data_IF_007733638616
#
_entry.id   IF_007733638616
#
_cell.length_a   1.000
_cell.length_b   1.000
_cell.length_c   1.000
_cell.angle_alpha   90.00
_cell.angle_beta   90.00
_cell.angle_gamma   90.00
#
_symmetry.space_group_name_H-M   'P 1'
#
loop_
_entity.id
_entity.type
_entity.pdbx_description
1 polymer ?
#
# COMPACT_ATOMS: atom_id res chain seq x y z
N UNK A 1 10.09 60.04 7.81
CA UNK A 1 9.06 59.85 8.82
C UNK A 1 8.68 58.43 8.74
N UNK A 2 8.67 57.93 9.83
CA UNK A 2 8.38 56.52 10.15
C UNK A 2 9.19 55.57 9.70
N UNK A 3 9.59 54.29 10.07
CA UNK A 3 11.01 54.03 11.21
C UNK A 3 11.36 53.26 10.97
N UNK A 4 12.57 52.52 10.93
CA UNK A 4 13.65 51.81 11.23
C UNK A 4 13.45 50.71 12.50
N UNK A 5 12.65 49.89 12.84
CA UNK A 5 12.94 49.37 14.08
C UNK A 5 11.99 47.89 14.35
N UNK A 6 12.85 46.83 13.25
CA UNK A 6 12.71 46.07 13.51
C UNK A 6 13.95 44.43 13.72
N UNK A 7 14.84 44.75 14.08
CA UNK A 7 15.87 44.12 14.28
C UNK A 7 17.19 44.32 16.04
N UNK A 8 15.92 43.53 16.97
CA UNK A 8 17.52 43.34 18.24
C UNK A 8 17.05 42.48 19.10
N UNK A 9 16.57 41.43 18.47
CA UNK A 9 15.86 40.55 20.11
C UNK A 9 16.54 39.22 19.99
N UNK A 10 17.85 39.44 19.82
CA UNK A 10 19.38 37.91 20.31
C UNK A 10 18.53 37.52 21.32
N UNK A 11 18.19 36.37 21.98
CA UNK A 11 18.07 35.66 23.19
C UNK A 11 19.44 35.50 23.19
N UNK A 12 19.66 35.74 24.71
CA UNK A 12 20.89 35.98 25.16
C UNK A 12 21.78 34.30 25.13
N UNK A 13 23.04 34.19 24.68
CA UNK A 13 23.53 33.04 24.68
C UNK A 13 23.26 31.78 25.47
N UNK A 14 23.37 32.86 27.09
CA UNK A 14 23.27 32.24 28.41
C UNK A 14 22.04 31.23 28.67
N UNK A 15 20.80 32.09 28.22
CA UNK A 15 19.32 31.45 28.27
C UNK A 15 19.01 29.96 27.22
N UNK A 16 19.81 29.90 25.86
CA UNK A 16 19.56 29.28 25.13
C UNK A 16 21.05 28.04 25.64
N UNK A 17 21.94 28.26 25.91
CA UNK A 17 22.39 26.95 27.11
C UNK A 17 22.01 26.74 28.09
N UNK A 18 21.19 27.45 29.25
CA UNK A 18 20.66 26.57 30.18
C UNK A 18 19.46 26.26 29.50
N UNK A 19 18.47 26.09 29.09
CA UNK A 19 17.95 25.53 28.10
C UNK A 19 17.85 24.50 27.71
N UNK A 20 19.04 24.16 26.64
CA UNK A 20 19.89 23.04 26.20
C UNK A 20 20.11 22.25 27.29
N UNK A 21 20.87 22.87 28.14
CA UNK A 21 21.09 22.21 29.72
C UNK A 21 19.86 21.26 30.35
N UNK A 22 19.08 21.98 30.86
CA UNK A 22 17.46 21.82 30.86
C UNK A 22 16.98 20.46 30.47
N UNK A 23 16.89 20.44 29.30
CA UNK A 23 16.05 19.92 28.10
C UNK A 23 16.98 18.12 27.57
N UNK A 24 18.39 18.61 28.36
CA UNK A 24 18.96 17.24 27.58
C UNK A 24 19.00 15.85 28.45
N UNK A 25 18.50 15.75 29.45
CA UNK A 25 18.09 14.45 29.86
C UNK A 25 17.45 13.62 29.24
N UNK A 26 16.20 14.74 29.84
CA UNK A 26 14.59 13.66 28.77
C UNK A 26 14.38 13.55 27.31
N UNK A 27 15.36 14.30 26.62
CA UNK A 27 16.06 14.14 25.36
C UNK A 27 16.42 12.94 24.59
N UNK A 28 17.55 12.58 25.95
CA UNK A 28 18.91 11.46 25.71
C UNK A 28 17.57 10.31 25.97
N UNK A 29 16.96 10.54 26.61
CA UNK A 29 16.11 9.43 27.65
C UNK A 29 14.72 8.85 26.47
N UNK A 30 14.43 9.81 25.87
CA UNK A 30 13.29 9.58 24.71
C UNK A 30 14.06 9.03 23.37
N UNK A 31 15.36 9.21 23.22
CA UNK A 31 16.05 8.57 22.33
C UNK A 31 16.75 8.26 22.19
N UNK A 32 16.79 7.39 23.76
CA UNK A 32 17.37 5.43 23.69
C UNK A 32 16.31 4.61 23.83
N UNK A 33 15.34 5.50 24.02
CA UNK A 33 13.70 4.46 23.86
C UNK A 33 13.80 4.52 22.40
N UNK A 34 13.49 5.17 21.41
CA UNK A 34 13.12 5.29 20.32
C UNK A 34 14.49 3.89 19.60
N UNK A 35 15.45 4.32 19.82
CA UNK A 35 16.26 3.31 19.19
C UNK A 35 16.31 2.06 20.11
N UNK A 36 15.84 1.78 21.02
CA UNK A 36 15.99 0.67 21.72
C UNK A 36 14.77 -0.24 21.46
N UNK A 37 13.42 0.16 20.91
CA UNK A 37 12.53 -0.17 20.26
C UNK A 37 12.69 -0.60 18.59
N UNK A 38 13.44 0.26 18.34
CA UNK A 38 13.64 0.03 16.64
C UNK A 38 14.76 -1.54 16.71
N UNK A 39 16.14 -1.46 17.20
CA UNK A 39 16.77 -2.49 17.36
C UNK A 39 16.66 -3.46 18.71
N UNK A 40 15.70 -3.72 19.16
CA UNK A 40 15.66 -4.86 19.84
C UNK A 40 14.63 -5.84 19.27
N UNK A 41 15.82 -7.19 19.12
CA UNK A 41 15.08 -8.26 18.59
C UNK A 41 13.77 -8.68 18.86
N UNK A 42 12.56 -8.71 18.33
CA UNK A 42 11.13 -9.22 18.28
C UNK A 42 11.43 -10.52 19.01
N UNK A 43 12.05 -11.03 18.23
CA UNK A 43 11.94 -12.70 19.42
C UNK A 43 13.01 -12.89 20.45
N UNK A 44 13.74 -11.69 20.96
CA UNK A 44 13.87 -11.74 22.31
C UNK A 44 12.67 -11.53 24.01
N UNK A 45 11.43 -11.52 22.81
CA UNK A 45 10.15 -11.48 23.78
C UNK A 45 8.87 -12.01 23.75
N UNK A 46 9.06 -12.91 24.00
CA UNK A 46 7.27 -13.78 24.09
C UNK A 46 5.94 -12.45 24.05
N UNK A 47 5.93 -11.72 24.52
CA UNK A 47 5.15 -10.57 25.05
C UNK A 47 5.45 -9.09 24.59
N UNK A 48 4.98 -8.27 23.40
CA UNK A 48 5.25 -6.85 23.05
C UNK A 48 5.38 -6.37 24.33
N UNK A 49 4.68 -5.84 25.28
CA UNK A 49 4.89 -5.07 26.19
C UNK A 49 6.02 -5.41 27.27
N UNK A 50 6.68 -6.68 27.42
CA UNK A 50 8.07 -6.58 28.19
C UNK A 50 9.24 -6.07 27.28
N UNK A 51 8.93 -5.83 26.08
CA UNK A 51 10.27 -5.26 24.73
C UNK A 51 9.55 -3.73 25.15
N UNK A 52 8.92 -3.28 25.29
CA UNK A 52 8.40 -1.90 25.81
C UNK A 52 8.97 -1.67 26.70
N UNK A 53 8.55 -2.48 28.17
CA UNK A 53 8.81 -2.26 29.89
C UNK A 53 10.36 -1.93 29.65
N UNK A 54 11.12 -2.92 28.95
CA UNK A 54 13.08 -3.25 28.45
C UNK A 54 13.05 -1.90 28.27
N UNK A 55 12.42 -1.19 27.37
CA UNK A 55 13.11 -0.16 26.36
C UNK A 55 12.93 1.49 27.55
N UNK A 56 11.53 0.86 28.18
CA UNK A 56 11.62 2.06 29.18
C UNK A 56 12.63 2.38 30.23
N UNK A 57 12.68 1.07 31.01
CA UNK A 57 13.50 1.20 31.70
C UNK A 57 15.12 1.32 31.65
N UNK A 58 15.34 1.04 30.84
CA UNK A 58 16.69 1.43 30.02
C UNK A 58 17.05 2.83 29.88
N UNK A 59 15.89 3.80 29.31
CA UNK A 59 15.95 5.16 29.33
C UNK A 59 15.67 5.56 30.17
N UNK A 60 15.02 4.96 31.30
CA UNK A 60 15.43 5.44 33.09
C UNK A 60 16.53 5.51 33.25
N UNK A 61 17.28 4.70 33.05
CA UNK A 61 18.70 4.52 34.01
C UNK A 61 19.73 5.43 33.00
N UNK A 62 19.24 6.02 31.52
CA UNK A 62 20.30 7.11 31.13
C UNK A 62 19.62 8.16 31.64
N UNK A 63 18.38 8.07 31.45
CA UNK A 63 18.00 9.83 32.74
C UNK A 63 18.87 9.72 34.15
N UNK A 64 18.29 8.39 34.50
CA UNK A 64 19.33 9.18 35.93
C UNK A 64 20.98 8.92 35.82
N UNK A 65 21.52 7.96 35.05
CA UNK A 65 23.41 8.33 34.93
C UNK A 65 23.47 9.75 35.02
N UNK A 66 22.46 10.65 33.53
CA UNK A 66 22.66 11.61 33.37
C UNK A 66 21.77 12.87 33.83
N UNK A 67 21.53 12.53 35.06
CA UNK A 67 20.86 13.70 36.01
C UNK A 67 21.90 13.23 37.27
N UNK A 68 22.25 12.40 37.83
CA UNK A 68 23.57 12.24 38.58
C UNK A 68 24.90 12.45 38.59
N UNK A 69 25.16 12.76 37.18
CA UNK A 69 26.79 13.31 36.41
C UNK A 69 26.08 14.66 36.86
N UNK A 70 24.85 15.43 36.58
CA UNK A 70 24.60 16.95 36.99
C UNK A 70 24.81 17.13 38.38
N UNK A 71 24.80 16.56 39.44
CA UNK A 71 25.09 16.39 40.55
C UNK A 71 26.82 16.97 41.13
N UNK A 72 27.65 16.06 39.87
CA UNK A 72 28.87 16.35 39.92
C UNK A 72 29.49 17.82 40.41
N UNK A 73 30.47 18.36 41.09
CA UNK A 73 30.86 19.24 41.59
C UNK A 73 31.92 19.83 40.46
N UNK A 74 32.76 18.80 39.64
CA UNK A 74 33.29 18.60 38.77
C UNK A 74 32.52 19.24 37.45
N UNK A 75 31.75 19.45 37.19
CA UNK A 75 31.02 19.84 35.85
C UNK A 75 30.72 21.40 35.78
N UNK A 76 30.05 21.57 37.01
CA UNK A 76 29.78 23.04 37.65
C UNK A 76 31.13 23.76 37.19
N UNK A 77 32.32 23.40 37.62
CA UNK A 77 33.54 24.39 37.20
C UNK A 77 33.89 24.67 35.86
N UNK A 78 33.67 23.45 35.14
CA UNK A 78 33.86 23.82 33.68
C UNK A 78 32.57 24.75 33.21
N UNK A 79 31.60 24.81 33.44
CA UNK A 79 30.62 25.89 32.90
C UNK A 79 30.89 26.97 33.35
N UNK A 80 31.35 27.22 34.53
CA UNK A 80 32.24 28.62 35.46
C UNK A 80 33.70 29.10 34.01
N UNK A 81 33.54 27.99 34.06
CA UNK A 81 35.70 28.55 32.88
C UNK A 81 35.10 29.23 31.71
N UNK A 82 33.67 28.40 30.78
CA UNK A 82 33.38 29.18 29.19
C UNK A 82 33.19 30.48 29.11
N UNK A 83 33.09 31.38 30.43
CA UNK A 83 32.16 32.57 30.44
C UNK A 83 33.14 33.33 30.73
N UNK A 84 34.40 34.01 30.27
CA UNK A 84 35.05 34.98 30.37
C UNK A 84 35.04 35.50 28.70
N UNK A 85 35.00 37.20 28.81
CA UNK A 85 34.75 37.89 27.93
C UNK A 85 36.56 38.17 27.18
N UNK A 86 36.25 37.95 25.70
CA UNK A 86 37.58 38.37 25.63
C UNK A 86 36.95 39.59 24.87
N UNK A 87 37.93 40.93 25.47
CA UNK A 87 37.96 41.98 25.40
C UNK A 87 39.26 42.33 24.58
N UNK A 88 39.35 42.86 23.15
CA UNK A 88 40.29 43.88 23.10
C UNK A 88 40.80 43.71 21.71
N UNK A 89 40.88 44.50 20.61
CA UNK A 89 41.94 44.86 19.35
C UNK A 89 41.41 45.05 18.33
N UNK A 90 40.67 46.31 17.98
CA UNK A 90 41.56 47.14 16.72
C UNK A 90 40.88 46.97 15.42
N UNK A 91 40.17 48.08 15.20
CA UNK A 91 40.14 48.18 13.41
C UNK A 91 41.40 48.69 12.83
N UNK A 92 41.93 48.35 11.65
CA UNK A 92 41.90 49.34 10.67
C UNK A 92 41.49 48.43 9.17
N UNK A 93 40.80 49.81 8.11
CA UNK A 93 40.68 49.25 6.83
C UNK A 93 42.09 49.46 5.80
N UNK A 94 42.09 48.47 4.81
CA UNK A 94 42.32 49.10 3.25
C UNK A 94 41.80 48.44 1.99
N UNK A 95 41.02 49.17 1.49
CA UNK A 95 41.50 49.40 -0.39
C UNK A 95 41.89 48.46 -1.23
N UNK A 96 41.35 48.29 -2.46
CA UNK A 96 41.79 47.92 -3.41
C UNK A 96 41.73 46.47 -4.98
N UNK A 97 41.56 47.11 -5.80
CA UNK A 97 41.22 46.55 -7.13
C UNK A 97 41.73 45.89 -7.62
N UNK A 98 41.36 45.32 -8.88
CA UNK A 98 41.69 45.08 -10.35
C UNK A 98 42.18 43.17 -10.48
N UNK A 99 41.00 42.42 -10.94
CA UNK A 99 41.39 42.51 -12.65
C UNK A 99 42.44 41.62 -13.29
N UNK A 100 42.55 40.99 -13.90
CA UNK A 100 42.95 40.37 -15.16
C UNK A 100 43.45 38.81 -15.71
N UNK A 101 43.00 38.14 -16.78
CA UNK A 101 43.53 37.23 -17.41
C UNK A 101 43.08 35.92 -17.60
N UNK A 102 42.80 34.98 -18.31
CA UNK A 102 43.25 34.06 -19.28
C UNK A 102 44.37 34.04 -19.83
N UNK A 103 45.19 33.01 -20.03
CA UNK A 103 45.08 32.75 -21.55
C UNK A 103 44.72 30.85 -21.38
N UNK A 104 43.41 30.44 -21.98
CA UNK A 104 44.11 29.66 -23.64
C UNK A 104 45.51 28.90 -23.49
N UNK A 105 45.26 27.29 -24.36
CA UNK A 105 44.63 26.76 -25.45
C UNK A 105 45.57 25.47 -24.98
N UNK A 106 44.28 24.31 -26.27
CA UNK A 106 44.83 23.39 -27.37
C UNK A 106 43.99 22.18 -26.89
N UNK A 107 42.63 21.61 -28.02
CA UNK A 107 43.15 21.94 -29.08
C UNK A 107 43.71 19.86 -29.07
N UNK A 108 42.77 19.32 -30.07
CA UNK A 108 42.39 18.42 -31.01
C UNK A 108 41.17 17.56 -31.03
N UNK A 109 40.28 17.14 -31.56
CA UNK A 109 40.05 17.24 -33.19
C UNK A 109 39.70 15.21 -33.44
N UNK A 110 38.72 14.97 -33.39
CA UNK A 110 38.70 13.80 -34.42
C UNK A 110 37.16 13.37 -34.45
N UNK A 111 36.32 13.46 -35.41
CA UNK A 111 35.46 12.60 -36.18
C UNK A 111 35.77 13.33 -37.43
N UNK A 112 34.81 12.44 -38.18
CA UNK A 112 33.40 11.52 -38.69
C UNK A 112 33.71 9.75 -39.56
N UNK A 113 32.75 9.04 -39.58
CA UNK A 113 32.34 8.78 -40.97
C UNK A 113 31.35 7.19 -40.38
N UNK A 114 30.70 7.07 -41.08
CA UNK A 114 29.34 6.73 -41.40
C UNK A 114 28.62 5.52 -41.96
N UNK A 115 27.25 5.53 -41.50
CA UNK A 115 26.23 4.52 -42.59
C UNK A 115 25.96 3.44 -41.91
N UNK A 116 24.36 3.21 -41.53
CA UNK A 116 23.95 2.32 -42.07
C UNK A 116 22.17 2.64 -42.03
N UNK A 117 21.48 3.15 -42.94
CA UNK A 117 20.49 3.56 -43.40
C UNK A 117 19.29 2.35 -43.34
N UNK A 118 18.23 2.17 -42.70
CA UNK A 118 17.25 0.78 -43.45
C UNK A 118 16.01 1.60 -43.05
N UNK A 119 15.01 2.23 -44.08
CA UNK A 119 13.54 2.08 -44.50
C UNK A 119 12.71 1.57 -43.47
N UNK A 120 11.33 2.83 -43.32
CA UNK A 120 10.34 2.03 -43.00
C UNK A 120 9.76 1.32 -44.10
N UNK A 121 8.52 0.80 -43.90
CA UNK A 121 7.57 1.70 -44.34
C UNK A 121 6.12 1.65 -43.69
N UNK A 122 4.92 2.31 -43.57
CA UNK A 122 3.72 2.31 -43.39
C UNK A 122 2.87 2.94 -44.22
N UNK A 123 1.30 2.92 -44.60
CA UNK A 123 0.83 1.98 -43.95
C UNK A 123 -0.15 1.68 -44.97
N UNK A 124 -1.40 0.86 -44.49
CA UNK A 124 -2.55 0.45 -45.30
C UNK A 124 -3.31 0.21 -44.57
N UNK A 125 -5.03 0.74 -44.28
CA UNK A 125 -5.68 0.53 -43.54
C UNK A 125 -6.49 -0.45 -43.46
N UNK A 126 -6.93 -1.35 -42.41
CA UNK A 126 -8.19 -1.84 -42.29
C UNK A 126 -9.07 -2.31 -41.26
N UNK A 127 -10.13 -1.77 -41.32
CA UNK A 127 -10.95 -1.28 -40.17
C UNK A 127 -12.13 -2.37 -39.85
N UNK A 128 -12.02 -2.58 -38.39
CA UNK A 128 -13.39 -3.71 -38.38
C UNK A 128 -12.93 -4.22 -36.81
N UNK A 129 -13.52 -4.09 -35.36
CA UNK A 129 -15.31 -3.70 -35.12
C UNK A 129 -15.29 -5.02 -34.12
N UNK A 130 -16.27 -3.79 -33.06
CA UNK A 130 -16.82 -4.42 -32.02
C UNK A 130 -15.79 -4.03 -30.54
N UNK A 131 -16.98 -3.78 -29.78
CA UNK A 131 -16.99 -3.59 -28.27
C UNK A 131 -17.73 -4.79 -27.96
N UNK A 132 -17.04 -4.73 -26.62
CA UNK A 132 -17.86 -5.54 -25.24
C UNK A 132 -17.11 -5.83 -24.12
N UNK A 133 -17.60 -5.51 -23.29
CA UNK A 133 -19.15 -5.20 -22.69
C UNK A 133 -19.66 -4.64 -21.53
N UNK A 134 -20.19 -3.72 -21.29
CA UNK A 134 -21.05 -3.69 -19.75
C UNK A 134 -22.29 -4.32 -19.68
N UNK A 135 -22.45 -4.12 -18.32
CA UNK A 135 -23.77 -4.76 -17.80
C UNK A 135 -24.91 -4.69 -18.93
N UNK A 136 -26.28 -6.41 -18.78
CA UNK A 136 -27.23 -6.24 -18.80
C UNK A 136 -27.47 -7.60 -18.29
N UNK A 137 -28.48 -7.64 -17.22
CA UNK A 137 -29.72 -7.41 -16.78
C UNK A 137 -30.92 -7.46 -17.52
N UNK A 138 -31.59 -8.66 -17.25
CA UNK A 138 -32.88 -8.70 -18.20
C UNK A 138 -33.87 -9.45 -17.12
N UNK A 139 -35.19 -8.48 -16.46
CA UNK A 139 -36.25 -8.84 -15.75
C UNK A 139 -37.31 -9.43 -16.46
N UNK A 140 -38.39 -10.22 -15.48
CA UNK A 140 -39.26 -10.34 -16.19
C UNK A 140 -40.61 -10.26 -14.45
N UNK A 141 -41.52 -9.97 -14.34
CA UNK A 141 -42.75 -10.30 -13.49
C UNK A 141 -43.20 -9.23 -12.73
N UNK A 142 -44.36 -8.75 -13.01
CA UNK A 142 -45.21 -7.47 -12.89
C UNK A 142 -46.18 -7.91 -11.53
N UNK A 143 -46.19 -7.48 -11.01
CA UNK A 143 -47.93 -6.92 -10.29
C UNK A 143 -47.74 -5.87 -8.96
N UNK A 144 -48.73 -5.05 -9.65
CA UNK A 144 -49.05 -3.69 -8.69
C UNK A 144 -49.68 -4.20 -7.49
N UNK A 145 -49.44 -3.20 -5.96
CA UNK A 145 -50.87 -2.63 -5.68
C UNK A 145 -49.87 -1.41 -4.20
N UNK A 146 -50.96 -0.85 -4.25
CA UNK A 146 -50.77 0.38 -3.40
C UNK A 146 -50.35 -0.10 -1.96
N UNK A 147 -49.62 0.93 -0.78
CA UNK A 147 -50.07 0.94 0.40
C UNK A 147 -49.28 2.14 0.90
N UNK A 148 -50.19 2.98 1.28
CA UNK A 148 -49.57 4.32 2.06
C UNK A 148 -48.74 3.89 4.00
N UNK A 149 -48.17 4.88 4.55
CA UNK A 149 -47.45 4.25 5.37
C UNK A 149 -46.70 5.34 6.12
N UNK A 150 -47.38 6.62 6.58
CA UNK A 150 -46.43 8.18 7.10
C UNK A 150 -45.87 7.02 8.64
N UNK A 151 -44.55 7.65 9.06
CA UNK A 151 -44.16 7.70 10.13
C UNK A 151 -43.02 8.61 10.47
N UNK A 152 -43.43 9.84 10.80
CA UNK A 152 -42.49 11.02 11.46
C UNK A 152 -42.20 10.38 12.68
N UNK A 153 -40.66 10.68 12.66
CA UNK A 153 -39.57 10.38 14.04
C UNK A 153 -38.89 11.41 13.94
N UNK A 154 -38.55 12.72 14.60
CA UNK A 154 -37.61 13.30 14.30
C UNK A 154 -36.48 13.32 15.07
N UNK A 155 -35.54 14.25 14.46
CA UNK A 155 -34.28 14.62 14.62
C UNK A 155 -33.59 14.74 15.94
N UNK A 156 -32.25 14.11 16.23
CA UNK A 156 -31.36 14.92 17.04
C UNK A 156 -30.15 15.11 16.21
N UNK A 157 -29.73 16.18 15.31
CA UNK A 157 -28.65 16.26 14.55
C UNK A 157 -27.51 17.15 15.21
N UNK A 158 -26.28 16.90 15.07
CA UNK A 158 -25.60 17.38 14.77
C UNK A 158 -24.43 17.20 13.88
N UNK A 159 -23.94 17.65 12.51
CA UNK A 159 -23.18 17.51 11.95
C UNK A 159 -23.08 16.40 10.57
N UNK A 160 -23.98 16.34 9.78
CA UNK A 160 -24.12 16.13 8.72
C UNK A 160 -23.17 16.89 7.77
N UNK A 161 -22.04 16.59 7.95
CA UNK A 161 -20.68 16.92 6.92
C UNK A 161 -21.20 16.79 5.78
N UNK A 162 -20.80 17.31 4.68
CA UNK A 162 -21.33 16.75 3.00
C UNK A 162 -20.83 16.37 2.72
N UNK A 163 -21.08 15.32 2.41
CA UNK A 163 -19.95 13.82 1.92
C UNK A 163 -18.95 13.75 1.02
N UNK A 164 -18.09 13.86 0.90
CA UNK A 164 -16.91 13.90 0.32
C UNK A 164 -17.18 12.98 -0.95
N UNK A 165 -18.08 13.57 -2.28
CA UNK A 165 -18.35 13.06 -3.35
C UNK A 165 -17.36 12.27 -4.12
N UNK A 166 -17.56 11.07 -4.31
CA UNK A 166 -16.75 9.89 -4.92
C UNK A 166 -15.91 10.70 -6.17
N UNK A 167 -16.57 12.08 -6.57
CA UNK A 167 -16.16 12.22 -7.64
C UNK A 167 -14.56 13.16 -7.14
N UNK A 168 -15.04 14.00 -5.91
CA UNK A 168 -13.52 14.39 -5.32
C UNK A 168 -12.70 13.68 -5.13
N UNK A 169 -12.97 12.45 -4.43
CA UNK A 169 -12.00 11.16 -3.97
C UNK A 169 -11.06 10.70 -5.44
N UNK A 170 -12.19 10.83 -6.56
CA UNK A 170 -10.89 9.96 -7.89
C UNK A 170 -10.20 11.71 -8.32
N UNK A 171 -10.46 12.38 -8.15
CA UNK A 171 -10.09 13.74 -8.44
C UNK A 171 -8.38 13.87 -7.64
N UNK A 172 -8.59 13.66 -6.42
CA UNK A 172 -7.77 13.84 -5.05
C UNK A 172 -6.11 12.36 -5.66
N UNK A 173 -7.13 11.03 -5.64
CA UNK A 173 -6.20 10.29 -6.00
C UNK A 173 -5.23 10.12 -7.54
N UNK A 174 -6.71 10.77 -8.39
CA UNK A 174 -5.70 10.82 -10.12
C UNK A 174 -4.41 12.01 -9.96
N UNK A 175 -4.96 13.34 -9.09
CA UNK A 175 -3.83 14.20 -8.75
C UNK A 175 -2.50 13.64 -8.09
N UNK A 176 -2.58 12.95 -6.79
CA UNK A 176 -1.44 12.34 -6.22
C UNK A 176 -1.15 11.32 -7.11
N UNK A 177 -1.73 10.04 -8.04
CA UNK A 177 -0.99 9.31 -8.97
C UNK A 177 0.21 10.10 -10.20
N UNK A 178 -0.12 10.95 -10.71
CA UNK A 178 0.53 11.73 -11.75
C UNK A 178 1.37 12.72 -10.60
N UNK A 179 1.49 13.21 -9.97
CA UNK A 179 2.55 13.52 -8.75
C UNK A 179 3.83 12.66 -8.15
N UNK A 180 3.30 11.39 -8.54
CA UNK A 180 4.07 10.00 -7.25
C UNK A 180 4.43 9.46 -8.83
N UNK A 181 4.02 9.37 -10.56
CA UNK A 181 4.59 8.70 -11.37
C UNK A 181 6.10 9.19 -11.36
N UNK A 182 6.96 8.33 -11.33
CA UNK A 182 8.48 8.34 -11.44
C UNK A 182 9.20 7.35 -12.63
N UNK A 183 10.04 8.17 -13.44
CA UNK A 183 10.95 6.53 -14.10
C UNK A 183 11.56 5.63 -13.36
N UNK A 184 11.81 4.42 -14.52
CA UNK A 184 12.39 3.35 -13.76
C UNK A 184 14.28 3.63 -14.10
N UNK A 185 14.97 3.36 -13.03
CA UNK A 185 16.49 3.60 -13.79
C UNK A 185 17.01 2.89 -14.76
N UNK A 186 17.54 3.47 -15.53
CA UNK A 186 18.01 2.37 -16.90
C UNK A 186 17.35 2.40 -17.99
N UNK A 187 16.06 2.42 -17.85
CA UNK A 187 14.95 2.94 -18.87
C UNK A 187 14.59 4.06 -19.02
N UNK A 188 14.97 4.61 -20.46
CA UNK A 188 14.33 5.59 -20.83
C UNK A 188 12.95 6.54 -20.79
N UNK A 189 11.98 4.83 -20.82
CA UNK A 189 10.39 5.30 -21.84
C UNK A 189 9.85 4.27 -20.40
N UNK A 190 9.87 4.17 -19.19
CA UNK A 190 9.27 3.70 -18.47
C UNK A 190 9.41 4.04 -17.55
N UNK A 191 8.11 4.11 -16.90
CA UNK A 191 7.56 4.91 -15.62
C UNK A 191 6.73 3.98 -14.75
N UNK A 192 6.24 4.04 -13.54
CA UNK A 192 5.48 3.36 -12.63
C UNK A 192 5.61 4.16 -11.22
N UNK A 193 5.21 3.11 -10.46
CA UNK A 193 5.22 3.98 -8.73
C UNK A 193 5.96 3.09 -7.66
N UNK A 194 6.51 3.50 -7.04
CA UNK A 194 7.08 2.44 -5.50
C UNK A 194 5.58 2.29 -5.06
N UNK A 195 5.88 1.25 -3.98
CA UNK A 195 4.67 0.90 -3.04
C UNK A 195 4.12 1.91 -2.25
N UNK A 196 4.82 3.06 -1.81
CA UNK A 196 4.15 3.65 -0.69
C UNK A 196 4.34 5.08 -1.54
N UNK A 197 3.20 5.58 -1.75
CA UNK A 197 3.19 7.07 -2.17
C UNK A 197 3.50 8.25 -1.72
N UNK A 198 4.66 8.99 -2.70
CA UNK A 198 5.51 10.42 -2.07
C UNK A 198 7.18 9.44 -1.54
N UNK A 199 7.29 8.35 -1.40
CA UNK A 199 8.51 8.06 -1.28
C UNK A 199 9.41 8.72 -2.73
N UNK A 200 10.89 8.87 -2.10
CA UNK A 200 11.70 8.86 -3.43
C UNK A 200 11.73 7.51 -3.75
N UNK A 201 11.51 6.53 -4.03
CA UNK A 201 12.08 5.38 -4.42
C UNK A 201 11.85 5.34 -5.81
N UNK A 202 12.86 4.17 -6.93
CA UNK A 202 12.23 3.75 -7.56
C UNK A 202 10.88 2.69 -7.91
N UNK A 203 10.35 2.72 -9.05
CA UNK A 203 8.71 1.68 -9.35
C UNK A 203 9.53 0.80 -8.82
N UNK A 204 8.38 0.05 -7.99
CA UNK A 204 8.76 -1.89 -7.93
C UNK A 204 7.09 -2.51 -8.80
N UNK A 205 7.17 -3.64 -8.67
CA UNK A 205 6.19 -4.77 -9.07
C UNK A 205 4.83 -4.36 -8.68
N UNK A 206 4.95 -4.46 -7.50
CA UNK A 206 4.10 -4.25 -5.94
C UNK A 206 3.51 -2.47 -6.82
N UNK A 207 3.97 -1.58 -6.40
CA UNK A 207 3.15 -0.84 -6.71
C UNK A 207 3.41 -0.29 -7.98
N UNK A 208 3.43 -0.69 -8.98
CA UNK A 208 3.18 -0.44 -10.43
C UNK A 208 1.83 -1.00 -10.80
N UNK A 209 2.12 -2.29 -10.40
CA UNK A 209 0.53 -3.09 -10.46
C UNK A 209 -0.65 -2.47 -9.87
N UNK A 210 -0.56 -2.20 -8.59
CA UNK A 210 -1.66 -1.50 -7.88
C UNK A 210 -1.89 0.27 -8.36
N UNK A 211 -0.56 0.55 -9.21
CA UNK A 211 -0.91 1.77 -10.37
C UNK A 211 -1.54 1.98 -11.20
N UNK A 212 -1.39 0.46 -11.81
CA UNK A 212 -2.50 0.54 -13.39
C UNK A 212 -3.54 -0.18 -12.84
N UNK A 213 -3.67 -0.65 -11.85
CA UNK A 213 -4.90 -0.69 -11.77
C UNK A 213 -5.31 0.37 -11.47
N UNK A 214 -5.07 0.98 -10.88
CA UNK A 214 -5.99 2.66 -10.40
C UNK A 214 -6.28 3.49 -12.02
N UNK A 215 -5.33 3.36 -12.67
CA UNK A 215 -5.15 4.01 -13.93
C UNK A 215 -6.79 3.61 -15.14
N UNK A 216 -6.66 1.79 -14.68
CA UNK A 216 -8.13 1.31 -15.10
C UNK A 216 -9.07 1.64 -14.67
N UNK A 217 -9.12 1.12 -13.46
CA UNK A 217 -10.44 1.59 -12.22
C UNK A 217 -11.20 3.14 -12.54
N UNK A 218 -10.01 4.35 -12.48
CA UNK A 218 -9.97 5.51 -12.63
C UNK A 218 -10.52 5.95 -13.79
N UNK A 219 -10.58 5.25 -15.01
CA UNK A 219 -10.41 5.46 -16.64
C UNK A 219 -9.20 6.94 -16.64
N UNK A 220 -8.32 6.44 -16.20
CA UNK A 220 -7.14 7.97 -16.31
C UNK A 220 -6.63 7.68 -17.78
N UNK A 221 -7.03 8.91 -18.28
CA UNK A 221 -6.31 9.22 -19.73
C UNK A 221 -5.24 10.52 -19.11
N UNK A 222 -3.92 10.57 -19.47
CA UNK A 222 -2.86 11.27 -19.42
C UNK A 222 -1.62 10.97 -20.35
N UNK A 223 -1.09 12.15 -20.67
CA UNK A 223 0.00 12.02 -21.96
C UNK A 223 1.26 11.69 -21.55
N UNK A 224 1.18 11.84 -20.08
CA UNK A 224 2.61 11.37 -19.60
C UNK A 224 2.13 9.90 -18.52
N UNK A 225 1.18 9.51 -19.00
CA UNK A 225 0.76 7.56 -18.67
C UNK A 225 -0.09 7.32 -19.38
N UNK A 226 0.76 5.99 -20.26
CA UNK A 226 0.15 5.55 -21.21
C UNK A 226 0.36 4.06 -20.57
N UNK A 227 -0.95 2.70 -20.85
CA UNK A 227 -0.91 1.72 -20.34
C UNK A 227 -0.47 0.81 -21.15
N UNK A 228 0.18 0.88 -22.15
CA UNK A 228 1.24 -0.20 -22.50
C UNK A 228 2.67 0.41 -21.95
N UNK A 229 2.65 1.72 -21.73
CA UNK A 229 4.08 2.16 -20.86
C UNK A 229 3.74 1.60 -19.89
N UNK A 230 3.04 1.61 -18.85
CA UNK A 230 2.92 0.80 -17.44
C UNK A 230 2.95 -0.62 -17.52
N UNK A 231 2.34 -1.44 -18.62
CA UNK A 231 2.65 -2.88 -18.84
C UNK A 231 4.35 -3.22 -19.22
N UNK A 232 5.30 -2.33 -20.35
CA UNK A 232 6.53 -2.40 -20.10
C UNK A 232 7.31 -2.17 -18.83
N UNK A 233 6.72 -1.36 -17.99
CA UNK A 233 7.02 -1.08 -17.17
C UNK A 233 7.55 -1.97 -16.09
N UNK A 234 6.16 -2.80 -15.97
CA UNK A 234 5.87 -4.58 -15.30
C UNK A 234 6.97 -5.26 -15.87
N UNK A 235 7.05 -5.59 -17.15
CA UNK A 235 7.79 -6.33 -18.10
C UNK A 235 9.13 -6.22 -17.75
N UNK A 236 9.23 -4.97 -17.81
CA UNK A 236 10.94 -4.84 -16.86
C UNK A 236 11.20 -5.03 -15.64
N UNK A 237 10.50 -4.71 -14.78
CA UNK A 237 10.59 -5.23 -12.89
C UNK A 237 10.55 -7.14 -13.30
N UNK A 238 10.06 -7.59 -13.81
CA UNK A 238 10.45 -8.93 -13.96
C UNK A 238 11.91 -9.46 -13.30
N UNK A 239 11.91 -10.70 -12.31
CA UNK A 239 12.95 -11.23 -12.28
C UNK A 239 13.47 -12.35 -12.97
N UNK A 240 14.70 -12.79 -12.72
CA UNK A 240 15.27 -13.17 -13.63
C UNK A 240 14.64 -14.94 -13.77
N UNK A 241 13.75 -15.26 -12.84
CA UNK A 241 12.89 -16.58 -12.94
C UNK A 241 12.16 -16.57 -13.93
N UNK A 242 11.51 -15.21 -14.07
CA UNK A 242 9.92 -14.70 -15.09
C UNK A 242 9.28 -14.64 -14.00
N UNK A 243 9.21 -14.47 -13.04
CA UNK A 243 7.80 -14.41 -11.97
C UNK A 243 8.37 -12.80 -11.19
N UNK A 244 7.36 -12.34 -10.55
CA UNK A 244 7.48 -10.61 -10.02
C UNK A 244 7.62 -11.21 -8.17
N UNK A 245 8.70 -9.81 -7.74
CA UNK A 245 9.16 -10.05 -6.28
C UNK A 245 8.36 -8.40 -6.54
N UNK A 246 8.53 -8.49 -4.69
CA UNK A 246 7.52 -7.48 -3.49
C UNK A 246 9.37 -6.72 -4.10
N UNK A 247 9.39 -5.32 -3.75
CA UNK A 247 11.03 -4.69 -2.99
C UNK A 247 11.45 -5.31 -2.10
N UNK A 248 11.18 -5.66 -0.67
CA UNK A 248 11.91 -6.59 0.02
C UNK A 248 12.13 -7.98 0.13
N UNK A 249 11.84 -8.22 -1.14
CA UNK A 249 12.08 -9.54 -1.54
C UNK A 249 13.66 -9.54 -2.80
N UNK A 250 13.91 -10.58 -2.28
CA UNK A 250 15.36 -11.03 -2.98
C UNK A 250 15.55 -11.26 -4.70
N UNK A 251 14.52 -10.72 -5.34
CA UNK A 251 14.63 -10.64 -6.73
C UNK A 251 14.01 -11.90 -7.07
N UNK A 252 13.76 -12.79 -6.41
CA UNK A 252 12.71 -14.09 -6.86
C UNK A 252 11.33 -13.86 -6.77
N UNK A 253 11.02 -14.47 -8.17
CA UNK A 253 9.35 -14.62 -8.53
C UNK A 253 8.91 -15.06 -7.29
N UNK A 254 7.69 -14.85 -6.98
CA UNK A 254 6.66 -15.14 -5.53
C UNK A 254 5.44 -15.37 -6.14
N UNK A 255 4.33 -16.09 -5.81
CA UNK A 255 3.41 -16.64 -6.25
C UNK A 255 2.44 -14.76 -6.09
N UNK A 256 2.56 -14.63 -4.74
CA UNK A 256 1.64 -13.21 -4.48
C UNK A 256 1.81 -12.11 -5.26
N UNK A 257 2.75 -11.55 -5.28
CA UNK A 257 3.13 -10.18 -6.43
C UNK A 257 3.11 -10.80 -7.79
N UNK A 258 3.47 -11.96 -8.29
CA UNK A 258 3.58 -12.50 -9.54
C UNK A 258 2.04 -12.03 -9.90
N UNK A 259 1.10 -12.95 -9.12
CA UNK A 259 -0.47 -12.86 -9.20
C UNK A 259 -0.73 -11.42 -9.50
N UNK A 260 -0.49 -10.44 -8.72
CA UNK A 260 -0.80 -9.15 -8.59
C UNK A 260 -0.54 -8.69 -9.96
N UNK A 261 0.87 -8.74 -10.24
CA UNK A 261 1.41 -8.11 -12.18
C UNK A 261 0.28 -9.07 -13.21
N UNK A 262 0.41 -10.07 -13.07
CA UNK A 262 -0.12 -10.52 -13.91
C UNK A 262 -1.92 -9.90 -14.05
N UNK A 263 -2.78 -10.00 -12.75
CA UNK A 263 -3.63 -9.60 -12.47
C UNK A 263 -4.17 -8.19 -13.50
N UNK A 264 -2.77 -7.21 -13.03
CA UNK A 264 -3.03 -6.29 -13.81
C UNK A 264 -2.70 -5.57 -15.30
N UNK A 265 -1.80 -6.63 -15.67
CA UNK A 265 -1.58 -6.61 -17.10
C UNK A 265 -2.33 -7.05 -18.16
N UNK A 266 -3.40 -8.10 -17.71
CA UNK A 266 -4.63 -8.25 -18.59
C UNK A 266 -4.97 -7.90 -18.35
N UNK A 267 -5.66 -6.98 -17.61
CA UNK A 267 -6.41 -5.94 -17.52
C UNK A 267 -6.45 -4.91 -18.77
N UNK A 268 -5.24 -4.91 -18.76
CA UNK A 268 -4.66 -3.38 -19.63
C UNK A 268 -4.10 -3.95 -21.31
N UNK A 269 -5.11 -5.06 -21.40
CA UNK A 269 -4.89 -5.73 -22.75
C UNK A 269 -3.85 -6.89 -23.18
N UNK A 270 -3.38 -7.84 -22.59
CA UNK A 270 -1.99 -8.52 -22.42
C UNK A 270 -2.77 -9.50 -23.75
N UNK A 271 -1.57 -9.71 -24.73
CA UNK A 271 -1.80 -10.81 -26.29
C UNK A 271 -2.21 -12.24 -25.29
N UNK A 272 -3.00 -13.24 -26.00
CA UNK A 272 -3.31 -14.41 -25.89
C UNK A 272 -1.86 -15.41 -25.41
N UNK A 273 -0.84 -15.40 -26.12
CA UNK A 273 0.32 -15.98 -26.17
C UNK A 273 1.02 -15.69 -24.95
N UNK A 274 1.36 -14.38 -24.36
CA UNK A 274 2.06 -13.83 -23.43
C UNK A 274 1.23 -13.67 -22.28
N UNK A 275 -0.19 -13.86 -21.52
CA UNK A 275 -0.93 -14.22 -21.00
C UNK A 275 -0.76 -15.71 -20.60
N UNK A 276 -0.72 -16.87 -21.48
CA UNK A 276 -1.13 -18.11 -21.22
C UNK A 276 0.60 -18.34 -20.88
N UNK A 277 1.51 -18.13 -21.30
CA UNK A 277 2.88 -18.46 -20.65
C UNK A 277 2.87 -17.83 -19.19
N UNK A 278 2.39 -16.75 -19.05
CA UNK A 278 2.40 -15.56 -17.77
C UNK A 278 1.62 -16.40 -16.58
N UNK A 279 0.66 -17.18 -17.29
CA UNK A 279 -0.66 -18.10 -16.13
C UNK A 279 0.28 -19.37 -16.02
N UNK A 280 1.22 -20.01 -16.39
CA UNK A 280 1.78 -21.44 -16.68
C UNK A 280 2.64 -21.12 -15.15
N UNK A 281 3.42 -20.17 -16.07
CA UNK A 281 4.44 -19.79 -14.88
C UNK A 281 3.93 -19.21 -13.48
N UNK A 282 2.67 -18.46 -13.45
CA UNK A 282 2.20 -18.06 -11.97
C UNK A 282 2.07 -19.57 -11.31
N UNK A 283 0.95 -20.59 -12.13
CA UNK A 283 0.49 -21.92 -11.86
C UNK A 283 2.04 -22.38 -10.69
N UNK A 284 3.39 -23.10 -11.92
CA UNK A 284 4.31 -23.70 -11.78
C UNK A 284 5.05 -22.63 -10.42
N UNK A 285 4.91 -21.55 -9.86
CA UNK A 285 5.51 -20.58 -8.94
C UNK A 285 4.68 -21.21 -7.98
N UNK A 286 3.04 -21.45 -7.70
CA UNK A 286 2.35 -21.47 -6.76
C UNK A 286 2.61 -22.67 -6.05
N UNK A 287 2.82 -23.82 -7.21
CA UNK A 287 2.56 -25.26 -7.12
C UNK A 287 4.35 -25.29 -5.91
N UNK A 288 5.21 -25.14 -6.28
CA UNK A 288 6.80 -25.21 -5.70
C UNK A 288 6.62 -24.25 -4.59
N UNK A 289 5.79 -23.18 -4.05
CA UNK A 289 6.00 -22.39 -2.59
C UNK A 289 5.37 -22.79 -2.06
N UNK A 290 5.22 -23.81 -0.98
CA UNK A 290 4.94 -24.40 0.56
C UNK A 290 4.33 -23.48 1.27
N UNK A 291 5.27 -22.52 1.67
CA UNK A 291 5.01 -21.48 2.45
C UNK A 291 3.38 -20.79 2.26
N UNK A 292 4.13 -20.47 0.88
CA UNK A 292 2.69 -19.53 -0.05
C UNK A 292 1.36 -20.20 0.43
N UNK A 293 1.83 -21.76 -0.55
CA UNK A 293 0.22 -22.25 0.02
C UNK A 293 -0.35 -22.80 0.89
N UNK A 294 0.57 -22.40 2.04
CA UNK A 294 0.05 -22.42 3.65
C UNK A 294 -0.61 -20.99 4.11
N UNK A 295 -0.58 -19.62 3.25
CA UNK A 295 -0.73 -18.71 3.59
C UNK A 295 -2.22 -18.19 2.56
N UNK A 296 -3.43 -18.01 3.93
CA UNK A 296 -4.54 -17.80 3.41
C UNK A 296 -4.61 -16.58 2.17
N UNK A 297 -3.74 -15.64 2.54
CA UNK A 297 -3.77 -14.48 1.97
C UNK A 297 -3.11 -14.84 -0.01
N UNK A 298 -1.97 -15.37 0.26
CA UNK A 298 -1.48 -15.84 -0.75
C UNK A 298 -2.20 -16.77 -1.80
N UNK A 299 -2.90 -18.03 -1.21
CA UNK A 299 -3.56 -18.63 -1.88
C UNK A 299 -5.13 -17.73 -2.47
N UNK A 300 -5.88 -16.85 -1.64
CA UNK A 300 -6.51 -16.39 -2.58
C UNK A 300 -6.92 -15.03 -3.14
N UNK A 301 -5.24 -14.68 -3.07
CA UNK A 301 -5.05 -13.95 -4.51
C UNK A 301 -4.64 -14.67 -5.48
N UNK A 302 -4.20 -15.92 -5.07
CA UNK A 302 -4.21 -16.61 -6.80
C UNK A 302 -5.33 -17.18 -7.33
N UNK A 303 -6.31 -17.36 -6.30
CA UNK A 303 -7.69 -17.93 -6.64
C UNK A 303 -7.91 -16.56 -7.55
N UNK A 304 -8.14 -15.14 -6.60
CA UNK A 304 -8.72 -14.19 -7.38
C UNK A 304 -8.28 -14.05 -8.61
N UNK A 305 -6.86 -14.11 -8.57
CA UNK A 305 -6.05 -14.28 -10.05
C UNK A 305 -6.64 -15.01 -11.29
N UNK A 306 -6.53 -16.08 -10.93
CA UNK A 306 -7.11 -17.30 -12.07
C UNK A 306 -8.23 -16.98 -12.28
N UNK A 307 -9.39 -16.79 -11.55
CA UNK A 307 -10.42 -17.20 -11.81
C UNK A 307 -10.84 -15.94 -12.83
N UNK A 308 -10.13 -15.15 -12.70
CA UNK A 308 -10.59 -13.62 -14.10
C UNK A 308 -9.41 -13.47 -14.86
N UNK A 309 -8.14 -14.56 -14.95
CA UNK A 309 -7.68 -14.15 -16.14
C UNK A 309 -6.98 -15.58 -16.94
N UNK A 310 -7.66 -17.01 -16.24
CA UNK A 310 -7.80 -18.34 -16.36
C UNK A 310 -8.41 -18.71 -16.05
N UNK A 311 -9.89 -18.76 -15.69
CA UNK A 311 -10.90 -19.65 -15.15
C UNK A 311 -10.85 -21.01 -15.84
N UNK A 312 -10.24 -21.62 -16.83
CA UNK A 312 -10.09 -23.11 -17.01
C UNK A 312 -8.53 -23.70 -16.61
N UNK A 313 -7.95 -22.75 -15.17
CA UNK A 313 -6.85 -23.55 -15.04
C UNK A 313 -7.06 -24.64 -13.99
N UNK A 314 -6.64 -25.61 -14.14
CA UNK A 314 -6.91 -26.46 -12.94
C UNK A 314 -6.29 -26.21 -11.77
N UNK A 315 -5.40 -25.35 -11.73
CA UNK A 315 -4.98 -25.12 -10.32
C UNK A 315 -6.35 -24.18 -9.57
N UNK A 316 -6.90 -23.50 -10.11
CA UNK A 316 -8.29 -22.72 -9.64
C UNK A 316 -9.15 -23.78 -8.87
N UNK A 317 -9.84 -24.99 -8.65
CA UNK A 317 -11.02 -25.91 -8.48
C UNK A 317 -9.72 -26.47 -7.28
N UNK A 318 -8.23 -26.43 -7.57
CA UNK A 318 -7.84 -26.80 -6.41
C UNK A 318 -6.82 -26.18 -5.26
N UNK A 319 -6.90 -25.22 -5.41
CA UNK A 319 -6.63 -23.84 -4.47
C UNK A 319 -8.24 -23.48 -4.31
N UNK A 320 -9.08 -23.75 -4.17
CA UNK A 320 -10.42 -22.82 -3.73
C UNK A 320 -10.84 -24.59 -2.99
N UNK A 321 -10.49 -25.59 -3.34
CA UNK A 321 -10.80 -26.62 -2.37
C UNK A 321 -10.23 -26.47 -0.99
N UNK A 322 -8.46 -26.28 -1.57
CA UNK A 322 -7.96 -26.01 -0.20
C UNK A 322 -8.13 -24.78 0.60
N UNK A 323 -9.15 -23.81 0.10
CA UNK A 323 -9.65 -22.92 1.06
C UNK A 323 -10.71 -23.36 1.42
N UNK A 324 -11.67 -24.11 1.11
CA UNK A 324 -12.77 -24.55 1.91
C UNK A 324 -12.16 -25.29 3.20
N UNK A 325 -11.95 -26.64 2.51
CA UNK A 325 -10.81 -27.79 3.48
C UNK A 325 -10.22 -26.78 4.79
N UNK A 326 -9.49 -25.88 4.57
CA UNK A 326 -8.84 -25.07 5.87
C UNK A 326 -9.21 -24.50 6.03
N UNK A 327 -10.60 -24.55 6.33
CA UNK A 327 -11.77 -23.01 7.41
C UNK A 327 -12.01 -23.63 8.77
N UNK A 328 -11.23 -22.94 9.61
CA UNK A 328 -11.52 -23.43 11.11
C UNK A 328 -12.81 -23.31 11.22
N UNK A 329 -13.55 -24.42 11.93
CA UNK A 329 -14.79 -23.94 12.58
C UNK A 329 -14.49 -24.69 13.94
N UNK A 330 -14.72 -23.44 14.73
CA UNK A 330 -14.83 -23.17 16.04
C UNK A 330 -16.18 -22.53 16.69
N UNK A 331 -15.99 -23.14 17.66
CA UNK A 331 -17.88 -22.92 18.53
C UNK A 331 -18.79 -21.94 17.86
N UNK A 332 -18.63 -23.08 16.36
CA UNK A 332 -20.66 -22.67 15.38
C UNK A 332 -19.90 -21.68 14.26
N UNK A 333 -18.49 -21.55 14.24
CA UNK A 333 -18.33 -20.00 13.39
C UNK A 333 -17.11 -20.83 12.25
N UNK A 334 -17.35 -19.86 11.37
CA UNK A 334 -16.28 -20.60 10.39
C UNK A 334 -15.63 -19.47 9.74
N UNK A 335 -14.41 -19.76 9.84
CA UNK A 335 -13.64 -18.65 8.88
C UNK A 335 -11.99 -19.18 8.79
N UNK A 336 -11.27 -18.03 8.19
CA UNK A 336 -9.81 -17.70 8.12
C UNK A 336 -9.15 -17.65 9.05
N UNK A 337 -7.67 -17.90 9.38
CA UNK A 337 -6.74 -16.85 9.84
C UNK A 337 -5.42 -16.94 8.80
N UNK A 338 -4.04 -16.60 9.35
CA UNK A 338 -2.93 -16.26 8.76
C UNK A 338 -2.95 -17.84 7.76
N UNK A 339 -2.87 -18.59 8.72
CA UNK A 339 -2.29 -19.72 8.17
C UNK A 339 -3.45 -20.71 7.66
N UNK A 340 -2.93 -21.72 6.55
CA UNK A 340 -4.16 -22.63 6.28
C UNK A 340 -3.11 -24.15 6.65
N UNK A 341 -4.38 -24.96 6.88
CA UNK A 341 -3.78 -26.38 7.71
C UNK A 341 -3.51 -25.99 8.82
N UNK A 342 -2.84 -25.36 10.06
CA UNK A 342 -2.91 -24.57 10.89
C UNK A 342 -4.22 -24.67 11.89
N UNK A 343 -5.15 -24.11 11.78
CA UNK A 343 -6.66 -23.94 11.77
C UNK A 343 -6.41 -23.05 13.13
N UNK A 344 -5.18 -21.30 12.46
CA UNK A 344 -4.98 -20.60 13.61
C UNK A 344 -6.91 -19.93 13.78
N UNK A 345 -6.67 -19.00 15.01
CA UNK A 345 -8.24 -18.39 14.86
C UNK A 345 -9.03 -17.42 14.08
N UNK A 346 -9.86 -17.56 13.04
CA UNK A 346 -10.39 -16.70 12.27
C UNK A 346 -10.25 -15.19 12.57
N UNK A 347 -9.62 -14.67 11.59
CA UNK A 347 -9.43 -13.04 11.36
C UNK A 347 -10.17 -12.49 10.58
N UNK A 348 -10.66 -11.35 10.64
CA UNK A 348 -11.67 -10.62 9.96
C UNK A 348 -10.76 -10.51 8.50
N UNK A 349 -9.89 -10.06 8.44
CA UNK A 349 -8.90 -9.80 6.87
C UNK A 349 -9.01 -11.18 6.29
N UNK A 350 -8.13 -11.87 6.58
CA UNK A 350 -7.64 -13.60 6.14
C UNK A 350 -9.60 -13.76 5.67
N UNK A 351 -10.62 -14.34 6.57
CA UNK A 351 -12.04 -14.09 6.24
C UNK A 351 -12.75 -13.77 5.09
N UNK A 352 -12.23 -12.50 4.83
CA UNK A 352 -13.14 -11.45 4.05
C UNK A 352 -12.07 -11.52 2.88
N UNK A 353 -10.95 -12.15 2.91
CA UNK A 353 -10.09 -12.40 1.49
C UNK A 353 -10.50 -13.30 0.89
N UNK A 354 -10.73 -14.63 1.91
CA UNK A 354 -11.23 -16.11 1.51
C UNK A 354 -12.26 -15.64 0.79
N UNK A 355 -13.48 -15.07 1.33
CA UNK A 355 -14.85 -15.14 0.82
C UNK A 355 -14.99 -14.73 -0.62
N UNK A 356 -13.57 -12.74 -0.76
CA UNK A 356 -13.66 -12.75 -2.19
C UNK A 356 -13.03 -13.56 -3.18
N UNK A 357 -12.10 -14.42 -2.60
CA UNK A 357 -12.05 -15.16 -3.37
C UNK A 357 -12.29 -16.91 -4.21
N UNK A 358 -13.38 -16.80 -3.38
CA UNK A 358 -14.46 -18.43 -2.91
C UNK A 358 -15.38 -17.97 -3.71
N UNK A 359 -16.37 -16.68 -3.65
CA UNK A 359 -16.93 -16.00 -4.74
C UNK A 359 -16.86 -15.90 -6.58
N UNK A 360 -15.54 -15.42 -6.42
CA UNK A 360 -15.00 -15.17 -7.45
C UNK A 360 -14.64 -16.30 -7.96
N UNK A 361 -14.12 -17.55 -7.52
CA UNK A 361 -13.97 -18.78 -8.36
C UNK A 361 -15.41 -19.52 -8.56
N UNK A 362 -16.74 -19.60 -8.01
CA UNK A 362 -17.75 -19.76 -7.44
C UNK A 362 -18.73 -19.08 -8.76
N UNK A 363 -18.56 -18.25 -9.35
CA UNK A 363 -18.89 -17.14 -10.15
C UNK A 363 -18.16 -17.86 -11.92
N UNK A 364 -17.34 -18.68 -11.78
CA UNK A 364 -16.11 -19.45 -12.95
C UNK A 364 -16.57 -21.22 -13.12
N UNK A 365 -16.45 -21.51 -12.09
CA UNK A 365 -16.66 -22.88 -11.73
C UNK A 365 -17.78 -23.50 -11.65
N UNK A 366 -18.43 -24.33 -12.06
CA UNK A 366 -19.80 -24.92 -12.25
C UNK A 366 -19.99 -25.85 -10.96
N UNK A 367 -21.32 -25.23 -10.82
CA UNK A 367 -22.06 -26.11 -9.64
C UNK A 367 -21.04 -26.63 -7.98
N UNK A 368 -20.03 -25.64 -7.68
CA UNK A 368 -19.48 -26.08 -6.17
C UNK A 368 -20.49 -25.58 -5.45
N UNK A 369 -21.50 -26.34 -4.47
CA UNK A 369 -22.53 -25.94 -3.63
C UNK A 369 -21.35 -25.79 -2.36
N UNK A 370 -20.37 -26.33 -2.11
CA UNK A 370 -19.27 -26.16 -0.70
C UNK A 370 -18.48 -24.58 -0.24
N UNK A 371 -18.48 -24.13 -1.91
CA UNK A 371 -17.93 -22.83 -1.94
C UNK A 371 -19.23 -21.79 -1.37
N UNK A 372 -20.45 -21.75 -1.74
CA UNK A 372 -21.34 -20.87 -1.10
C UNK A 372 -21.49 -21.45 0.11
N UNK A 373 -21.58 -22.63 0.33
CA UNK A 373 -21.72 -23.13 1.93
C UNK A 373 -20.73 -22.41 2.89
N UNK A 374 -19.28 -23.24 2.40
CA UNK A 374 -18.50 -22.29 3.11
C UNK A 374 -18.43 -20.48 3.19
N UNK A 375 -18.96 -20.39 2.23
CA UNK A 375 -19.29 -18.35 2.17
C UNK A 375 -20.17 -17.78 3.00
N UNK A 376 -21.75 -18.51 3.13
CA UNK A 376 -22.43 -18.61 3.90
C UNK A 376 -22.21 -17.95 5.16
N UNK A 377 -21.35 -19.35 5.63
CA UNK A 377 -21.26 -19.30 6.91
C UNK A 377 -20.06 -18.54 7.71
N UNK A 378 -19.13 -18.47 6.86
CA UNK A 378 -18.08 -17.12 6.94
C UNK A 378 -18.46 -15.99 7.03
N UNK A 379 -19.50 -15.46 6.49
CA UNK A 379 -20.03 -14.10 6.19
C UNK A 379 -21.26 -13.94 7.36
N UNK A 380 -21.41 -14.66 7.75
CA UNK A 380 -22.13 -14.74 9.30
C UNK A 380 -21.18 -14.18 10.47
N UNK A 381 -20.39 -15.40 10.79
CA UNK A 381 -19.11 -14.72 11.46
C UNK A 381 -18.31 -13.34 11.28
N UNK A 382 -17.95 -12.92 9.77
CA UNK A 382 -17.76 -11.41 9.71
C UNK A 382 -18.25 -10.46 10.31
N UNK A 383 -20.07 -10.32 9.97
CA UNK A 383 -20.66 -9.72 10.26
C UNK A 383 -20.95 -9.50 11.66
N UNK A 384 -20.97 -10.67 12.73
CA UNK A 384 -21.33 -10.70 14.07
C UNK A 384 -19.60 -10.39 14.72
N UNK A 385 -18.99 -10.31 14.37
CA UNK A 385 -17.29 -9.89 14.63
C UNK A 385 -17.00 -8.80 14.28
N UNK A 386 -17.60 -7.68 13.64
CA UNK A 386 -18.03 -6.09 13.49
C UNK A 386 -16.41 -5.49 13.47
N UNK A 387 -15.32 -6.22 13.53
CA UNK A 387 -13.92 -5.74 13.42
C UNK A 387 -13.44 -5.24 12.22
N UNK A 388 -13.02 -4.00 12.00
CA UNK A 388 -12.73 -3.35 10.84
C UNK A 388 -11.03 -2.39 11.23
N UNK A 389 -10.72 -3.53 12.37
CA UNK A 389 -9.06 -3.00 13.00
C UNK A 389 -8.11 -3.45 12.09
N UNK A 390 -7.24 -2.69 11.61
CA UNK A 390 -6.51 -2.50 10.20
C UNK A 390 -5.18 -4.27 10.91
N UNK A 391 -5.21 -5.16 9.71
CA UNK A 391 -4.16 -6.16 10.02
C UNK A 391 -2.92 -6.08 9.67
N UNK A 392 -2.08 -7.06 9.70
CA UNK A 392 -0.53 -7.83 8.91
C UNK A 392 -0.32 -8.63 9.26
N UNK A 393 0.45 -9.08 8.28
CA UNK A 393 1.01 -10.56 8.39
C UNK A 393 2.35 -10.97 8.15
N UNK A 394 3.17 -11.78 8.23
CA UNK A 394 4.98 -11.75 7.60
C UNK A 394 5.28 -13.04 7.02
N UNK A 395 4.80 -13.43 5.95
CA UNK A 395 5.48 -14.28 4.85
C UNK A 395 6.90 -14.18 5.05
N UNK A 396 7.84 -15.23 5.34
CA UNK A 396 9.00 -15.48 5.56
C UNK A 396 9.84 -16.84 5.19
N UNK A 397 10.42 -16.87 3.96
CA UNK A 397 10.19 -17.68 3.02
C UNK A 397 12.14 -18.14 3.00
N UNK A 398 12.41 -19.59 2.95
CA UNK A 398 14.02 -19.77 3.14
C UNK A 398 14.81 -19.07 1.67
N UNK A 399 15.73 -18.48 1.62
CA UNK A 399 16.49 -18.10 0.25
C UNK A 399 17.85 -18.58 0.40
N UNK A 400 18.03 -19.69 0.32
CA UNK A 400 19.60 -20.50 0.75
C UNK A 400 20.05 -20.56 2.31
N UNK A 401 20.89 -19.62 3.09
CA UNK A 401 21.06 -19.32 4.28
C UNK A 401 20.45 -17.80 4.52
N UNK A 402 19.76 -17.30 4.12
CA UNK A 402 18.80 -16.43 4.03
C UNK A 402 17.98 -16.42 4.09
N UNK A 403 17.07 -15.15 4.85
CA UNK A 403 15.35 -15.27 4.78
C UNK A 403 14.79 -14.20 4.19
N UNK A 404 13.79 -14.81 3.07
CA UNK A 404 13.24 -13.55 2.37
C UNK A 404 11.60 -13.54 2.89
N UNK A 405 11.50 -11.87 3.23
CA UNK A 405 10.44 -11.34 4.32
C UNK A 405 9.73 -10.75 3.48
N UNK A 406 8.36 -10.82 3.29
CA UNK A 406 7.20 -9.92 3.05
C UNK A 406 6.54 -9.19 4.13
N UNK A 407 5.75 -8.17 4.28
CA UNK A 407 5.32 -7.98 5.12
C UNK A 407 3.90 -7.09 4.67
N UNK A 408 2.66 -7.88 4.70
CA UNK A 408 1.79 -7.29 4.06
C UNK A 408 0.30 -6.99 5.03
N UNK A 409 0.21 -5.65 4.79
CA UNK A 409 -0.88 -4.87 5.71
C UNK A 409 -1.92 -4.92 4.64
N UNK A 410 -2.80 -5.36 5.87
CA UNK A 410 -4.53 -5.49 5.42
C UNK A 410 -5.61 -4.28 5.61
N UNK A 411 -5.61 -3.44 4.73
CA UNK A 411 -6.65 -2.94 4.79
C UNK A 411 -8.05 -3.60 5.07
N UNK A 412 -7.98 -4.15 6.72
CA UNK A 412 -9.59 -4.76 6.92
C UNK A 412 -10.90 -4.71 6.64
N UNK A 413 -11.18 -3.29 7.36
CA UNK A 413 -12.29 -2.57 6.30
C UNK A 413 -12.53 -2.31 5.01
N UNK A 414 -11.51 -2.57 4.22
CA UNK A 414 -11.93 -2.36 2.47
C UNK A 414 -12.11 -3.82 2.14
N UNK A 415 -11.64 -5.00 3.11
CA UNK A 415 -11.55 -6.31 2.61
C UNK A 415 -13.00 -7.15 3.03
N UNK A 416 -13.56 -6.40 4.36
CA UNK A 416 -14.70 -6.55 4.66
C UNK A 416 -16.11 -5.90 3.88
N UNK A 417 -15.85 -4.71 3.68
CA UNK A 417 -16.19 -4.32 2.35
C UNK A 417 -16.75 -4.64 0.84
N UNK A 418 -15.29 -5.57 0.77
CA UNK A 418 -15.84 -5.48 -0.29
C UNK A 418 -16.15 -7.84 -0.69
N UNK A 419 -15.91 -8.78 0.44
CA UNK A 419 -16.61 -9.27 0.74
C UNK A 419 -18.12 -9.52 0.90
N UNK A 420 -18.80 -7.93 1.99
CA UNK A 420 -20.31 -7.86 1.73
C UNK A 420 -20.73 -7.40 0.47
N UNK A 421 -19.84 -7.00 -0.27
CA UNK A 421 -20.44 -5.97 -1.95
C UNK A 421 -20.02 -7.70 -2.72
N UNK A 422 -19.78 -8.91 -2.70
CA UNK A 422 -19.67 -10.07 -3.38
C UNK A 422 -20.93 -10.83 -3.03
N UNK A 423 -21.97 -10.09 -2.40
CA UNK A 423 -22.79 -11.24 -2.26
C UNK A 423 -23.96 -10.50 -2.33
N UNK A 424 -25.31 -11.46 -2.66
CA UNK A 424 -26.28 -11.07 -3.07
C UNK A 424 -27.21 -9.98 -1.86
N UNK A 425 -27.12 -10.16 -0.74
CA UNK A 425 -27.86 -9.68 0.43
C UNK A 425 -27.44 -9.41 1.41
N UNK A 426 -26.24 -8.76 1.77
CA UNK A 426 -25.10 -8.71 2.77
C UNK A 426 -26.35 -7.80 3.63
N UNK A 427 -25.33 -7.81 5.30
CA UNK A 427 -25.93 -7.00 5.86
C UNK A 427 -25.93 -6.09 5.68
N UNK A 428 -27.09 -5.03 5.53
CA UNK A 428 -26.95 -3.18 5.93
C UNK A 428 -26.51 -2.37 6.35
N UNK A 429 -26.17 -2.97 7.52
CA UNK A 429 -25.36 -2.23 8.62
C UNK A 429 -24.41 -2.42 8.85
N UNK A 430 -23.60 -3.92 8.44
CA UNK A 430 -22.12 -4.21 8.37
C UNK A 430 -21.64 -3.52 6.99
N UNK A 431 -22.36 -3.49 6.43
CA UNK A 431 -21.77 -2.92 4.88
C UNK A 431 -21.20 -1.20 4.97
N UNK A 432 -22.59 -0.88 5.75
CA UNK A 432 -22.49 0.87 5.30
C UNK A 432 -21.46 1.04 6.75
N UNK A 433 -21.10 0.02 7.67
CA UNK A 433 -20.37 0.72 8.87
C UNK A 433 -18.21 0.30 8.02
N UNK A 434 -18.54 -0.81 7.68
CA UNK A 434 -17.14 -0.71 6.81
C UNK A 434 -16.94 -0.06 5.55
N UNK A 435 -17.88 0.51 4.99
CA UNK A 435 -17.63 1.29 3.91
C UNK A 435 -17.78 2.98 4.35
N UNK A 436 -18.16 3.28 5.75
CA UNK A 436 -17.81 4.45 6.55
C UNK A 436 -16.44 4.56 7.10
N UNK A 437 -16.30 3.03 7.74
CA UNK A 437 -14.76 3.05 8.31
C UNK A 437 -13.15 3.59 7.18
N UNK A 438 -13.95 2.72 5.72
CA UNK A 438 -12.76 3.14 4.63
C UNK A 438 -13.01 4.39 4.16
N UNK A 439 -14.01 5.37 4.20
CA UNK A 439 -14.23 7.04 3.67
C UNK A 439 -13.22 7.31 4.90
N UNK A 440 -13.39 7.42 6.77
CA UNK A 440 -13.22 7.82 7.28
C UNK A 440 -11.46 8.06 7.13
N UNK A 441 -11.38 6.89 6.66
CA UNK A 441 -9.16 6.92 6.55
C UNK A 441 -8.83 7.64 5.35
N UNK A 442 -9.42 7.88 4.84
CA UNK A 442 -8.77 8.79 3.32
C UNK A 442 -8.26 10.20 3.65
N UNK A 443 -7.41 10.81 2.51
CA UNK A 443 -7.04 12.21 3.27
C UNK A 443 -6.71 12.78 1.50
N UNK A 444 -7.45 13.87 0.98
CA UNK A 444 -7.23 14.17 -0.23
C UNK A 444 -7.22 12.85 -1.27
N UNK A 445 -7.99 12.39 -1.34
CA UNK A 445 -8.26 11.23 -2.38
C UNK A 445 -7.49 9.76 -2.07
N UNK A 446 -6.61 9.47 -1.24
CA UNK A 446 -5.31 8.99 -0.96
C UNK A 446 -5.76 8.08 0.51
N UNK A 447 -5.36 6.66 0.80
CA UNK A 447 -5.76 6.24 2.03
C UNK A 447 -4.76 5.69 2.46
N UNK A 448 -4.40 5.79 3.73
CA UNK A 448 -3.23 6.11 4.75
C UNK A 448 -3.14 4.81 5.43
N UNK A 449 -1.89 3.97 5.65
CA UNK A 449 -1.66 3.15 7.10
C UNK A 449 -0.69 3.60 8.02
N UNK A 450 -1.29 4.29 9.13
CA UNK A 450 -0.32 5.18 10.04
C UNK A 450 -0.42 6.02 9.58
N UNK A 451 1.09 6.27 9.03
CA UNK A 451 1.46 7.83 8.17
C UNK A 451 2.39 7.26 6.94
N UNK A 452 2.02 5.87 6.72
CA UNK A 452 2.48 5.78 5.39
C UNK A 452 1.60 6.09 3.94
N UNK A 453 1.34 5.83 3.32
CA UNK A 453 0.76 6.64 2.11
C UNK A 453 0.54 4.91 0.91
N UNK A 454 0.49 3.73 1.67
CA UNK A 454 0.16 2.61 0.24
C UNK A 454 -0.45 2.27 -0.90
N UNK A 455 -0.17 2.27 -1.52
CA UNK A 455 -0.88 3.03 -2.84
C UNK A 455 -2.06 1.59 -3.24
N UNK A 456 -2.11 0.40 -2.64
CA UNK A 456 -2.77 -0.59 -2.82
C UNK A 456 -3.86 -0.78 -1.14
N UNK A 457 -3.74 0.46 -0.50
CA UNK A 457 -4.97 1.00 0.28
C UNK A 457 -5.66 1.67 -0.69
N UNK A 458 -5.27 2.80 -1.28
CA UNK A 458 -5.59 3.54 -2.25
C UNK A 458 -6.85 3.07 -3.35
N UNK A 459 -5.96 2.09 -3.69
CA UNK A 459 -6.88 1.01 -4.85
C UNK A 459 -7.78 0.44 -4.44
N UNK A 460 -7.66 0.04 -2.86
CA UNK A 460 -8.83 -1.05 -2.66
C UNK A 460 -9.78 -0.12 -1.79
N UNK A 461 -9.52 1.10 -1.23
CA UNK A 461 -10.56 2.45 -0.77
C UNK A 461 -11.49 2.65 -1.96
N UNK A 462 -10.66 2.99 -3.38
CA UNK A 462 -11.26 3.70 -4.02
C UNK A 462 -12.44 2.13 -5.01
N UNK A 463 -12.05 1.30 -4.80
CA UNK A 463 -12.46 0.20 -5.63
C UNK A 463 -13.65 -0.17 -4.86
N UNK A 464 -13.56 0.14 -3.03
CA UNK A 464 -15.23 -0.17 -2.93
C UNK A 464 -15.62 0.77 -2.43
N UNK A 465 -15.93 1.94 -2.43
CA UNK A 465 -16.27 3.26 -2.67
C UNK A 465 -16.98 3.01 -4.32
N UNK A 466 -16.24 3.07 -5.18
CA UNK A 466 -16.99 2.51 -6.66
C UNK A 466 -18.07 2.25 -6.79
N UNK A 467 -17.66 0.33 -6.49
CA UNK A 467 -18.87 -0.52 -6.23
C UNK A 467 -20.25 -0.40 -5.19
N UNK A 468 -19.50 0.45 -4.16
CA UNK A 468 -20.82 0.73 -3.53
C UNK A 468 -21.67 1.88 -4.04
N UNK A 469 -21.11 2.71 -4.58
CA UNK A 469 -21.67 3.78 -5.76
C UNK A 469 -22.52 2.86 -6.54
N UNK A 470 -22.34 2.08 -7.29
CA UNK A 470 -22.75 1.37 -8.32
C UNK A 470 -23.79 0.21 -8.05
N UNK A 471 -23.96 0.22 -6.39
CA UNK A 471 -24.83 -1.27 -5.89
C UNK A 471 -26.07 -0.41 -5.90
N UNK A 472 -27.40 -0.77 -6.77
CA UNK A 472 -28.46 -0.39 -6.69
C UNK A 472 -28.84 -0.59 -5.46
N UNK A 473 -29.81 0.52 -4.62
CA UNK A 473 -30.64 0.35 -3.76
C UNK A 473 -31.63 -0.93 -3.79
N UNK A 474 -31.71 -2.13 -3.28
CA UNK A 474 -32.89 -2.47 -3.13
C UNK A 474 -33.89 -2.00 -2.83
N UNK A 475 -35.04 -1.73 -3.63
CA UNK A 475 -36.21 -1.13 -2.81
C UNK A 475 -37.20 -2.10 -2.22
N UNK A 476 -36.98 -1.33 -0.77
CA UNK A 476 -37.99 -2.72 0.13
C UNK A 476 -38.96 -2.33 -0.30
#
# INVERSE_FOLDING_TARGET
MIDHSLREGGIPRHRVLKAVFIAAPPAAAFTTYGVLIDHLPESWFTLDFLRYLLALLAAGVVWLGLASLRRLPAIESLTAQTVAPADGVESNPVSGAAASARPDTLARAGAPNPVATRETPSPANANAGANAGANAGADAGASADAGTGAGTGADAGTGAGAGVSALVLVAGARRRLLQTVRPLPGHQDVRGWCQFLGEPLPPSATGTSYGLRLVLAMDLHHPSLDRGMLVRTLLALECKDGGWAARSQRGIGRPEVTAWALGAICRAGLDPDTRSRLVALLEDITRADEVGLRSTTVVSTVVSTLAEVAPRSTLLPELADLLVASATHLHGRVGWGEMLGERPPPSPAHTARAIVALRRAADVLSAHRDLDDAVGASLDWLVKSGDLSDDHERLRRPVGTELDTITIEHFTAAWVAKALLACDHPDPAALRAAVGSVLGRQENGIWQWRQRRPIWMTYQGLSVIRDYAMRRPVRT
#
